data_IF_061960872959
#
_entry.id   IF_061960872959
#
_cell.length_a   1.000
_cell.length_b   1.000
_cell.length_c   1.000
_cell.angle_alpha   90.00
_cell.angle_beta   90.00
_cell.angle_gamma   90.00
#
_symmetry.space_group_name_H-M   'P 1'
#
loop_
_entity.id
_entity.type
_entity.pdbx_description
1 polymer ?
#
# COMPACT_ATOMS: atom_id res chain seq x y z
N UNK A 1 -7.49 -4.95 10.18
CA UNK A 1 -6.30 -4.26 9.29
C UNK A 1 -6.59 -3.42 10.45
N UNK A 2 -5.03 -3.06 10.63
CA UNK A 2 -4.67 -1.74 11.80
C UNK A 2 -3.81 -0.75 11.55
N UNK A 3 -4.38 -0.04 11.16
CA UNK A 3 -4.21 1.47 10.96
C UNK A 3 -3.56 2.18 12.35
N UNK A 4 -2.00 2.56 11.75
CA UNK A 4 -1.02 3.63 12.76
C UNK A 4 -1.88 5.03 13.23
N UNK A 5 -2.70 5.16 14.15
CA UNK A 5 -3.33 6.10 14.30
C UNK A 5 -2.54 7.51 14.32
N UNK A 6 -1.10 7.40 14.65
CA UNK A 6 -0.11 8.78 14.82
C UNK A 6 -0.06 9.14 14.06
N UNK A 7 0.08 8.54 12.24
CA UNK A 7 0.01 8.88 11.48
C UNK A 7 -0.93 9.47 10.75
N UNK A 8 -2.27 9.17 10.75
CA UNK A 8 -3.35 9.69 10.57
C UNK A 8 -3.10 11.17 11.08
N UNK A 9 -3.00 11.30 12.34
CA UNK A 9 -2.99 12.60 13.03
C UNK A 9 -2.02 13.64 12.13
N UNK A 10 -1.32 12.82 12.09
CA UNK A 10 0.00 13.71 11.29
C UNK A 10 -0.71 14.78 9.83
N UNK A 11 -1.37 13.58 9.57
CA UNK A 11 -1.70 13.54 7.95
C UNK A 11 -3.43 14.45 7.55
N UNK A 12 -4.10 14.50 8.67
CA UNK A 12 -4.72 14.93 9.36
C UNK A 12 -4.55 16.85 10.12
N UNK A 13 -3.46 16.60 10.41
CA UNK A 13 -3.11 17.79 10.86
C UNK A 13 -2.61 18.63 10.12
N UNK A 14 -2.25 17.89 8.86
CA UNK A 14 -0.94 18.75 7.40
C UNK A 14 -2.09 19.14 6.63
N UNK A 15 -3.18 18.09 6.18
CA UNK A 15 -4.19 18.29 5.30
C UNK A 15 -5.45 19.19 5.16
N UNK A 16 -5.85 19.03 6.93
CA UNK A 16 -7.23 19.25 6.93
C UNK A 16 -8.23 17.75 6.95
N UNK A 17 -9.58 17.61 7.48
CA UNK A 17 -10.11 16.50 7.13
C UNK A 17 -10.61 15.89 5.80
N UNK A 18 -10.55 16.81 5.08
CA UNK A 18 -11.16 16.92 3.78
C UNK A 18 -10.06 16.38 3.08
N UNK A 19 -8.86 16.70 3.19
CA UNK A 19 -7.55 16.14 2.31
C UNK A 19 -6.91 14.98 2.92
N UNK A 20 -7.01 14.72 3.83
CA UNK A 20 -6.70 13.05 4.79
C UNK A 20 -7.99 12.36 4.08
N UNK A 21 -8.76 12.62 4.09
CA UNK A 21 -9.71 11.65 3.62
C UNK A 21 -9.81 11.35 1.89
N UNK A 22 -9.25 12.62 1.19
CA UNK A 22 -9.32 11.94 -0.41
C UNK A 22 -7.62 11.36 -0.65
N UNK A 23 -6.77 11.84 0.39
CA UNK A 23 -5.33 11.14 0.29
C UNK A 23 -5.22 9.28 0.17
N UNK A 24 -6.53 9.23 1.54
CA UNK A 24 -6.44 7.85 1.96
C UNK A 24 -7.52 7.13 0.60
N UNK A 25 -8.80 7.21 0.30
CA UNK A 25 -9.41 7.26 -0.32
C UNK A 25 -8.64 6.56 -2.26
N UNK A 26 -7.40 7.78 -2.34
CA UNK A 26 -6.60 7.23 -3.37
C UNK A 26 -5.58 6.65 -3.38
N UNK A 27 -4.86 6.21 -2.01
CA UNK A 27 -4.02 5.33 -1.95
C UNK A 27 -4.81 3.94 -1.79
N UNK A 28 -5.64 3.42 -1.49
CA UNK A 28 -6.46 2.57 -0.84
C UNK A 28 -6.98 2.36 -1.90
N UNK A 29 -7.43 3.13 -3.39
CA UNK A 29 -7.75 2.85 -4.92
C UNK A 29 -6.74 2.39 -5.89
N UNK A 30 -4.97 3.06 -5.29
CA UNK A 30 -3.96 2.58 -6.12
C UNK A 30 -3.91 1.08 -5.84
N UNK A 31 -3.78 1.07 -4.40
CA UNK A 31 -3.46 -0.27 -3.60
C UNK A 31 -4.39 -1.24 -4.35
N UNK A 32 -5.48 -1.44 -4.27
CA UNK A 32 -6.62 -2.04 -4.96
C UNK A 32 -6.17 -2.72 -6.21
N UNK A 33 -5.93 -1.78 -7.41
CA UNK A 33 -5.33 -1.91 -8.80
C UNK A 33 -3.90 -2.40 -8.69
N UNK A 34 -2.98 -2.37 -7.63
CA UNK A 34 -1.80 -2.57 -7.81
C UNK A 34 -1.87 -4.22 -7.06
N UNK A 35 -2.68 -4.80 -6.11
CA UNK A 35 -2.76 -5.95 -5.74
C UNK A 35 -3.71 -7.13 -6.98
N UNK A 36 -4.70 -6.03 -7.61
CA UNK A 36 -4.73 -6.91 -8.90
C UNK A 36 -3.55 -7.59 -9.68
N UNK A 37 -2.67 -6.41 -9.91
CA UNK A 37 -1.97 -6.76 -11.05
C UNK A 37 -1.26 -7.97 -10.39
N UNK A 38 -0.67 -7.44 -9.02
CA UNK A 38 0.45 -8.73 -8.46
C UNK A 38 -0.11 -9.89 -8.36
N UNK A 39 -1.53 -10.57 -8.38
CA UNK A 39 -1.80 -11.46 -7.95
C UNK A 39 -2.41 -11.87 -9.61
N UNK A 40 -2.45 -11.14 -10.89
CA UNK A 40 -2.08 -11.65 -12.17
C UNK A 40 -0.86 -11.94 -12.64
N UNK A 41 0.57 -11.37 -11.83
CA UNK A 41 1.37 -11.89 -12.40
C UNK A 41 1.61 -13.03 -11.77
N UNK A 42 1.38 -13.37 -10.25
CA UNK A 42 2.22 -14.55 -9.66
C UNK A 42 1.17 -15.44 -10.52
N UNK A 43 -0.15 -15.29 -10.65
CA UNK A 43 -1.25 -16.33 -11.66
C UNK A 43 -0.31 -17.15 -12.92
N UNK A 44 0.06 -16.18 -13.79
CA UNK A 44 0.84 -16.42 -14.90
C UNK A 44 2.87 -16.47 -14.97
N UNK A 45 3.10 -16.79 -13.45
CA UNK A 45 4.70 -17.45 -13.18
C UNK A 45 5.39 -15.98 -13.56
N UNK A 46 4.99 -14.91 -13.60
CA UNK A 46 5.70 -13.48 -13.84
C UNK A 46 6.27 -13.51 -12.48
N UNK A 47 7.58 -13.71 -11.92
CA UNK A 47 7.62 -13.45 -10.70
C UNK A 47 8.52 -11.99 -10.03
N UNK A 48 9.54 -11.72 -11.63
CA UNK A 48 9.75 -10.70 -11.51
C UNK A 48 9.09 -9.12 -11.93
N UNK A 49 8.07 -9.63 -12.66
CA UNK A 49 7.00 -7.90 -12.69
C UNK A 49 6.16 -8.32 -11.16
N UNK A 50 5.59 -9.27 -10.26
CA UNK A 50 5.51 -9.66 -9.01
C UNK A 50 6.43 -8.82 -8.43
N UNK A 51 7.53 -8.98 -8.28
CA UNK A 51 8.47 -8.23 -7.22
C UNK A 51 8.56 -6.87 -7.34
N UNK A 52 8.34 -6.20 -8.31
CA UNK A 52 8.05 -5.14 -9.39
C UNK A 52 6.99 -4.27 -8.39
N UNK A 53 5.74 -5.17 -8.84
CA UNK A 53 4.21 -4.78 -7.85
C UNK A 53 4.48 -4.59 -6.58
N UNK A 54 5.15 -5.54 -5.74
CA UNK A 54 5.12 -5.76 -4.79
C UNK A 54 6.15 -4.82 -3.53
N UNK A 55 7.07 -3.71 -4.28
CA UNK A 55 7.82 -3.00 -4.05
C UNK A 55 7.30 -1.26 -4.09
N UNK A 56 6.45 -1.11 -5.31
CA UNK A 56 5.42 -0.38 -5.14
C UNK A 56 4.42 -0.54 -4.03
N UNK A 57 3.94 -1.32 -4.31
CA UNK A 57 2.61 -1.61 -2.80
C UNK A 57 3.18 -1.42 -1.20
N UNK A 58 4.63 -1.73 -1.25
CA UNK A 58 5.06 -1.35 0.00
C UNK A 58 5.22 -0.14 0.65
N UNK A 59 5.57 1.02 -0.57
CA UNK A 59 5.90 2.11 -0.70
C UNK A 59 4.07 2.83 -0.73
N UNK A 60 3.72 2.87 -1.58
CA UNK A 60 2.19 2.86 -1.04
C UNK A 60 1.89 2.84 0.42
N UNK A 61 1.93 1.58 1.22
CA UNK A 61 1.35 1.50 2.24
C UNK A 61 1.89 1.85 3.25
N UNK A 62 3.10 2.28 2.81
CA UNK A 62 4.00 2.93 4.14
C UNK A 62 3.67 4.47 4.19
N UNK A 63 3.12 5.20 2.92
CA UNK A 63 2.81 6.83 2.54
C UNK A 63 1.88 6.85 3.62
N UNK A 64 0.77 5.95 3.71
CA UNK A 64 -0.72 6.06 4.57
C UNK A 64 -0.56 5.92 5.68
N UNK A 65 0.05 5.02 6.00
CA UNK A 65 0.75 4.31 7.31
C UNK A 65 -0.30 2.81 7.26
N UNK A 66 0.00 2.19 6.34
CA UNK A 66 -0.77 0.78 6.17
C UNK A 66 0.59 -0.60 6.82
N UNK A 67 1.09 0.09 7.83
CA UNK A 67 2.28 -0.76 8.21
C UNK A 67 2.07 -2.01 8.19
N UNK A 68 1.18 -3.20 8.27
CA UNK A 68 0.60 -4.31 8.51
C UNK A 68 1.27 -5.03 6.95
N UNK A 69 0.56 -3.66 5.69
CA UNK A 69 0.04 -4.23 4.24
C UNK A 69 2.12 -4.39 3.84
N UNK A 70 2.81 -2.98 4.56
CA UNK A 70 3.98 -2.97 4.09
C UNK A 70 4.77 -4.35 4.10
N UNK A 71 4.83 -4.81 5.71
CA UNK A 71 5.29 -6.02 5.82
C UNK A 71 5.24 -7.03 5.40
N UNK A 72 3.99 -7.49 4.90
CA UNK A 72 3.39 -8.47 4.22
C UNK A 72 3.53 -8.59 2.80
N UNK A 73 4.05 -7.82 2.43
CA UNK A 73 4.50 -7.11 0.85
C UNK A 73 6.26 -7.32 1.28
N UNK A 74 7.21 -7.22 2.12
CA UNK A 74 8.20 -7.83 1.94
C UNK A 74 8.51 -9.16 2.54
N UNK A 75 7.71 -9.90 2.92
CA UNK A 75 7.70 -11.20 3.25
C UNK A 75 7.88 -12.15 1.99
N UNK A 76 6.79 -11.18 0.87
CA UNK A 76 6.68 -11.77 -0.88
C UNK A 76 7.92 -11.54 -1.11
N UNK A 77 8.62 -10.51 -0.81
CA UNK A 77 9.95 -10.25 -1.45
C UNK A 77 11.17 -11.36 -1.18
N UNK A 78 10.76 -11.90 -0.29
CA UNK A 78 11.90 -12.74 0.48
C UNK A 78 11.68 -14.24 0.24
N UNK A 79 10.44 -14.55 -0.41
CA UNK A 79 10.03 -15.59 -0.95
C UNK A 79 11.03 -15.84 -2.52
#
# INVERSE_FOLDING_TARGET
MRLDRSQFEILYQSLGPVGADKVVAHALEELGIKLGAAAAHYRSGELSDLRKAMRAIIALAQQVGMTLLARVGRDVLEL
#
